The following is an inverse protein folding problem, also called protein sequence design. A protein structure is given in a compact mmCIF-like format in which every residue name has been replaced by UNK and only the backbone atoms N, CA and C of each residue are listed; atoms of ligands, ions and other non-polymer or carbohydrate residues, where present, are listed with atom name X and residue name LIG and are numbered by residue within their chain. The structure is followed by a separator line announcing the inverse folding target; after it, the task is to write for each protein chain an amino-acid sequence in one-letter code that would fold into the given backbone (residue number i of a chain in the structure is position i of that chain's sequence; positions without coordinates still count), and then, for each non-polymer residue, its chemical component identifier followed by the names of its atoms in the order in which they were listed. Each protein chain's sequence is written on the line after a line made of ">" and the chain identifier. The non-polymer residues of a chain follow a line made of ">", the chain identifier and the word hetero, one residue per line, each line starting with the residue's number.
data_IF_323443910319
#
_entry.id   IF_323443910319
#
_cell.length_a   1.000
_cell.length_b   1.000
_cell.length_c   1.000
_cell.angle_alpha   90.00
_cell.angle_beta   90.00
_cell.angle_gamma   90.00
#
_symmetry.space_group_name_H-M   'P 1'
#
loop_
_entity.id
_entity.type
_entity.pdbx_description
1 polymer ?
#
# COMPACT_ATOMS: atom_id res chain seq x y z
N UNK A 1 10.47 -7.21 10.90
CA UNK A 1 9.54 -7.11 10.04
C UNK A 1 9.61 -6.17 8.86
N UNK A 2 9.26 -6.97 7.74
CA UNK A 2 9.78 -6.53 6.22
C UNK A 2 8.23 -6.22 5.35
N UNK A 3 8.14 -5.31 5.29
CA UNK A 3 7.03 -4.63 3.90
C UNK A 3 6.82 -5.53 3.21
N UNK A 4 5.46 -6.18 2.69
CA UNK A 4 5.01 -7.01 1.79
C UNK A 4 4.77 -5.79 0.82
N UNK A 5 4.14 -4.51 0.83
CA UNK A 5 3.72 -3.90 -0.14
C UNK A 5 4.87 -2.68 0.19
N UNK A 6 4.20 -1.68 -1.19
CA UNK A 6 4.65 -0.21 -0.85
C UNK A 6 3.97 0.31 -0.06
N UNK A 7 4.42 1.64 1.20
CA UNK A 7 3.70 2.54 1.62
C UNK A 7 3.98 3.76 1.23
N UNK A 8 2.80 4.32 0.65
CA UNK A 8 2.32 5.25 -0.38
C UNK A 8 2.26 6.17 1.42
N UNK A 9 3.15 7.25 1.12
CA UNK A 9 3.12 8.31 2.35
C UNK A 9 3.17 9.80 1.72
N UNK A 10 3.18 10.49 2.44
CA UNK A 10 3.29 12.65 2.48
C UNK A 10 3.87 12.76 3.81
N UNK A 11 5.06 13.99 3.21
CA UNK A 11 5.97 14.26 4.32
C UNK A 11 4.91 15.31 4.87
N UNK A 12 4.86 15.26 6.26
CA UNK A 12 4.29 16.16 7.03
C UNK A 12 5.23 17.51 7.35
N UNK A 13 4.67 18.51 7.78
CA UNK A 13 5.56 19.78 8.67
C UNK A 13 6.19 19.59 9.60
N UNK A 14 6.33 18.46 10.21
CA UNK A 14 7.61 17.75 11.31
C UNK A 14 8.53 16.98 10.64
N UNK A 15 8.37 16.42 9.24
CA UNK A 15 8.92 15.57 8.24
C UNK A 15 9.14 14.18 8.49
N UNK A 16 7.21 13.71 9.41
CA UNK A 16 6.80 12.48 9.30
C UNK A 16 6.77 11.75 8.49
N UNK A 17 6.56 10.61 8.23
CA UNK A 17 6.26 10.60 6.68
C UNK A 17 4.91 9.58 7.04
N UNK A 18 3.71 10.30 6.87
CA UNK A 18 2.67 9.86 6.71
C UNK A 18 1.92 9.20 5.93
N UNK A 19 1.26 7.91 6.44
CA UNK A 19 0.56 7.30 5.29
C UNK A 19 -1.34 6.94 5.82
N UNK A 20 -1.73 6.56 5.19
CA UNK A 20 -3.05 6.00 5.69
C UNK A 20 -3.29 4.79 5.27
N UNK A 21 -4.53 3.76 5.89
CA UNK A 21 -4.99 2.66 5.91
C UNK A 21 -5.66 2.80 4.14
N UNK A 22 -5.95 4.18 3.80
CA UNK A 22 -6.53 4.38 2.28
C UNK A 22 -6.06 4.29 1.56
N UNK A 23 -4.33 4.29 1.45
CA UNK A 23 -3.08 3.99 0.93
C UNK A 23 -3.15 5.42 -0.04
N UNK A 24 -3.31 6.12 0.12
CA UNK A 24 -3.46 7.42 -0.72
C UNK A 24 -1.87 7.16 -2.02
N UNK A 25 -2.48 6.81 -2.80
CA UNK A 25 -1.52 6.33 -4.31
C UNK A 25 -1.15 7.64 -4.64
N UNK A 26 -1.60 8.94 -5.04
CA UNK A 26 -1.13 10.15 -5.34
C UNK A 26 -1.49 11.23 -4.65
N UNK A 27 -0.95 11.45 -3.41
CA UNK A 27 -1.40 12.18 -2.32
C UNK A 27 -0.87 14.12 -2.66
N UNK A 28 0.20 13.85 -3.60
CA UNK A 28 0.81 15.27 -4.38
C UNK A 28 1.80 15.47 -3.21
N UNK A 29 2.36 17.15 -3.13
CA UNK A 29 3.25 17.62 -2.67
C UNK A 29 4.32 16.63 -1.57
N UNK A 30 5.65 16.11 -1.78
CA UNK A 30 6.08 15.60 -0.55
C UNK A 30 5.26 13.95 -0.35
N UNK A 31 4.99 13.78 -1.64
CA UNK A 31 4.97 11.78 -1.72
C UNK A 31 5.82 11.18 -1.74
N UNK A 32 5.82 10.51 -0.36
CA UNK A 32 6.98 9.22 -0.74
C UNK A 32 6.62 8.11 -0.43
N UNK A 33 7.15 6.95 -1.26
CA UNK A 33 6.88 5.82 -1.11
C UNK A 33 7.76 5.07 -0.54
N UNK A 34 7.74 4.26 0.59
CA UNK A 34 8.69 3.67 1.06
C UNK A 34 8.52 1.71 0.74
N UNK A 35 9.53 1.23 -0.01
CA UNK A 35 9.15 0.01 -0.67
C UNK A 35 8.47 -0.99 -0.24
N UNK A 36 7.90 -1.42 -1.16
CA UNK A 36 8.13 -3.23 -0.61
C UNK A 36 9.28 -4.24 -0.52
N UNK A 37 9.60 -4.61 0.76
CA UNK A 37 10.91 -5.35 0.87
C UNK A 37 11.32 -4.30 2.31
N UNK A 38 10.81 -3.67 2.19
CA UNK A 38 12.03 -2.69 3.63
C UNK A 38 11.90 -3.22 4.74
N UNK A 39 13.12 -3.23 5.45
CA UNK A 39 12.92 -3.41 6.56
C UNK A 39 12.43 -2.67 7.91
N UNK A 40 11.58 -3.00 9.11
CA UNK A 40 11.01 -1.77 9.48
C UNK A 40 10.50 -2.34 11.37
N UNK A 41 10.61 -1.26 11.90
CA UNK A 41 10.32 -1.80 13.18
C UNK A 41 9.61 -1.04 13.97
N UNK A 42 8.36 -1.16 14.20
CA UNK A 42 7.58 -1.28 14.77
C UNK A 42 7.43 -0.71 16.44
N UNK A 43 7.22 0.65 16.79
CA UNK A 43 7.92 2.25 17.89
C UNK A 43 6.60 2.23 18.76
N UNK A 44 6.08 2.14 18.19
CA UNK A 44 4.33 2.24 18.79
C UNK A 44 3.50 2.41 18.14
N UNK A 45 2.03 1.79 18.91
CA UNK A 45 0.89 1.43 18.06
C UNK A 45 -0.28 1.86 19.09
N UNK A 46 -1.52 1.83 17.65
CA UNK A 46 -2.51 1.93 19.18
C UNK A 46 -3.84 1.42 17.82
N UNK A 47 -5.21 1.87 19.01
CA UNK A 47 -6.18 1.96 17.60
C UNK A 47 -6.27 2.60 16.11
N UNK A 48 -5.96 3.35 16.38
CA UNK A 48 -5.52 4.67 15.47
C UNK A 48 -4.56 5.05 14.24
N UNK A 49 -3.86 4.28 14.58
CA UNK A 49 -2.28 4.13 13.69
C UNK A 49 -1.35 3.10 14.39
N UNK A 50 -0.35 3.27 13.36
CA UNK A 50 0.80 3.10 14.40
C UNK A 50 2.19 3.77 13.47
N UNK A 51 3.30 3.89 14.08
CA UNK A 51 4.75 4.27 14.02
C UNK A 51 5.96 3.20 13.97
N UNK A 52 6.38 3.90 13.12
CA UNK A 52 7.77 2.69 12.45
C UNK A 52 8.81 3.56 12.16
N UNK A 53 9.79 2.82 12.60
CA UNK A 53 11.31 3.50 11.71
C UNK A 53 11.55 2.01 10.62
N UNK A 54 12.51 2.73 9.98
CA UNK A 54 12.45 1.78 8.83
C UNK A 54 14.26 2.53 8.07
N UNK A 55 14.96 1.04 6.95
CA UNK A 55 16.27 1.47 6.59
C UNK A 55 16.21 2.11 5.32
N UNK A 56 14.84 2.37 5.02
CA UNK A 56 14.96 3.17 3.87
C UNK A 56 15.29 4.77 3.77
N UNK A 57 15.16 5.40 5.08
CA UNK A 57 14.99 6.77 5.42
C UNK A 57 15.30 6.82 6.89
N UNK A 58 15.85 7.80 7.33
CA UNK A 58 15.94 8.68 8.69
C UNK A 58 14.44 8.85 9.30
N UNK A 59 13.66 8.94 8.14
CA UNK A 59 12.39 9.64 8.62
C UNK A 59 11.40 8.56 9.03
N UNK A 60 10.62 9.25 10.27
CA UNK A 60 9.92 8.26 10.99
C UNK A 60 8.57 7.76 10.13
N UNK A 61 7.86 7.32 10.49
CA UNK A 61 6.41 7.44 9.39
C UNK A 61 5.48 6.45 10.30
N UNK A 62 4.35 7.22 10.24
CA UNK A 62 3.40 6.89 10.17
C UNK A 62 2.04 6.46 9.69
N UNK A 63 1.24 5.29 9.88
CA UNK A 63 0.08 4.94 9.01
C UNK A 63 -1.40 4.60 9.95
N UNK A 64 -1.76 5.87 9.54
CA UNK A 64 -3.22 6.29 10.27
C UNK A 64 -4.10 4.94 9.98
N UNK A 65 -4.99 4.70 10.66
CA UNK A 65 -5.91 3.35 10.78
C UNK A 65 -6.85 3.98 11.46
N UNK A 66 -8.27 2.86 10.80
CA UNK A 66 -9.52 3.16 11.02
C UNK A 66 -9.93 1.72 10.89
N UNK A 67 -9.92 1.15 12.37
CA UNK A 67 -10.73 -0.27 12.49
C UNK A 67 -11.92 -0.40 11.86
N UNK A 68 -13.02 0.34 12.24
CA UNK A 68 -14.77 0.29 11.52
C UNK A 68 -14.54 -0.24 10.20
N UNK A 69 -13.72 0.31 9.36
CA UNK A 69 -13.84 0.62 8.20
C UNK A 69 -13.19 -0.24 7.46
N UNK A 70 -12.11 -0.70 7.97
CA UNK A 70 -11.55 -2.46 7.80
C UNK A 70 -11.33 -3.34 7.97
N UNK A 71 -12.61 -3.32 9.56
CA UNK A 71 -13.09 -4.90 9.64
C UNK A 71 -11.76 -5.62 10.47
N UNK A 72 -10.81 -5.03 10.91
CA UNK A 72 -9.77 -5.32 11.14
C UNK A 72 -9.15 -4.84 12.60
N UNK A 73 -8.48 -4.90 13.51
CA UNK A 73 -7.71 -4.66 14.15
C UNK A 73 -6.47 -4.56 13.51
N UNK A 74 -5.64 -2.95 14.00
CA UNK A 74 -4.21 -2.14 13.80
C UNK A 74 -3.29 -3.74 13.51
N UNK A 75 -3.27 -4.51 14.84
CA UNK A 75 -2.21 -5.87 14.87
C UNK A 75 -2.57 -6.48 13.51
N UNK A 76 -3.55 -6.90 13.36
CA UNK A 76 -4.10 -7.79 12.44
C UNK A 76 -3.97 -7.07 11.46
N UNK A 77 -4.05 -5.78 10.62
CA UNK A 77 -3.57 -5.29 9.74
C UNK A 77 -2.00 -5.13 9.31
N UNK A 78 -1.22 -4.99 10.68
CA UNK A 78 0.69 -5.33 10.58
C UNK A 78 0.73 -6.34 9.93
N UNK A 79 -0.33 -7.63 10.97
CA UNK A 79 0.50 -8.88 10.06
C UNK A 79 0.30 -9.07 9.01
N UNK A 80 -0.93 -8.43 8.07
CA UNK A 80 -1.38 -8.41 6.80
C UNK A 80 -0.44 -8.10 5.63
N UNK A 81 0.51 -7.24 6.27
CA UNK A 81 0.90 -5.99 5.15
C UNK A 81 2.98 -6.08 5.87
N UNK A 82 2.84 -7.03 6.58
CA UNK A 82 4.20 -7.21 7.09
C UNK A 82 4.52 -8.62 7.01
N UNK A 83 5.70 -9.22 7.28
CA UNK A 83 6.51 -10.17 7.00
C UNK A 83 7.84 -10.55 8.10
N UNK A 84 8.02 -11.77 8.95
CA UNK A 84 8.84 -11.98 9.39
C UNK A 84 10.38 -12.21 9.00
N UNK A 85 10.34 -12.63 7.27
CA UNK A 85 11.16 -13.00 6.52
C UNK A 85 11.81 -12.23 5.37
N UNK A 86 12.44 -12.21 4.92
CA UNK A 86 13.22 -11.01 3.59
C UNK A 86 12.22 -11.16 2.60
N UNK A 87 11.52 -10.54 1.76
CA UNK A 87 10.30 -10.11 1.24
C UNK A 87 11.29 -9.99 -0.18
N UNK A 88 11.33 -11.50 -1.27
CA UNK A 88 11.68 -10.89 -2.55
C UNK A 88 10.67 -10.35 -3.60
N UNK A 89 11.25 -9.51 -4.30
CA UNK A 89 10.44 -9.07 -5.67
C UNK A 89 10.48 -9.79 -6.85
N UNK A 90 11.87 -10.23 -6.90
CA UNK A 90 12.33 -11.58 -8.42
C UNK A 90 11.25 -11.90 -9.05
N UNK A 91 10.50 -12.57 -8.28
CA UNK A 91 9.68 -13.55 -9.25
C UNK A 91 8.46 -13.06 -10.10
N UNK A 92 7.85 -11.72 -9.35
CA UNK A 92 7.24 -11.11 -10.37
C UNK A 92 7.85 -10.77 -12.09
N UNK A 93 6.09 -10.55 -12.70
CA UNK A 93 6.51 -10.20 -14.13
C UNK A 93 7.57 -8.44 -13.93
N UNK A 94 7.99 -8.42 -15.69
CA UNK A 94 8.74 -7.50 -15.85
C UNK A 94 7.62 -5.89 -15.60
N UNK A 95 7.05 -6.04 -16.13
CA UNK A 95 5.17 -5.40 -16.14
C UNK A 95 5.09 -5.17 -14.28
N UNK A 96 5.36 -6.03 -13.51
CA UNK A 96 4.70 -5.93 -12.12
C UNK A 96 5.83 -5.38 -11.68
N UNK A 97 6.82 -5.47 -12.14
CA UNK A 97 8.68 -5.23 -11.14
C UNK A 97 8.33 -3.54 -11.25
N UNK A 98 8.37 -3.42 -13.40
CA UNK A 98 8.09 -1.85 -13.38
C UNK A 98 7.09 -0.77 -12.44
N UNK A 99 5.94 -2.05 -12.41
CA UNK A 99 4.59 -0.65 -11.69
C UNK A 99 4.81 -0.60 -9.93
N UNK A 100 5.52 -1.90 -9.49
CA UNK A 100 5.97 -1.97 -8.16
C UNK A 100 6.87 -0.80 -8.00
N UNK A 101 8.08 -0.86 -8.69
CA UNK A 101 9.17 0.11 -8.84
C UNK A 101 8.51 1.86 -8.68
N UNK A 102 7.50 2.58 -9.61
CA UNK A 102 7.01 3.32 -10.02
C UNK A 102 5.42 3.86 -8.77
N UNK A 103 5.41 2.67 -8.33
CA UNK A 103 4.13 2.86 -7.28
C UNK A 103 2.98 2.68 -7.60
N UNK A 104 2.80 2.31 -9.10
CA UNK A 104 1.57 2.85 -9.85
C UNK A 104 0.89 1.26 -10.67
N UNK A 105 -0.31 1.21 -10.97
CA UNK A 105 -0.85 0.50 -11.88
C UNK A 105 -0.76 0.60 -12.86
N UNK A 106 -0.26 -0.40 -13.85
CA UNK A 106 -0.25 -0.84 -15.21
C UNK A 106 -1.21 -1.38 -15.80
N UNK A 107 -1.44 -1.71 -17.20
CA UNK A 107 -2.25 -2.43 -17.96
C UNK A 107 -0.89 -3.98 -17.90
N UNK A 108 -1.92 -5.08 -17.76
CA UNK A 108 -1.31 -6.30 -18.18
C UNK A 108 -0.26 -6.67 -16.29
N UNK A 109 -0.46 -5.90 -15.03
CA UNK A 109 -0.01 -6.12 -14.22
C UNK A 109 -1.12 -7.37 -13.72
N UNK A 110 -0.44 -8.22 -12.70
CA UNK A 110 -0.81 -9.01 -12.00
C UNK A 110 -2.05 -8.39 -10.63
N UNK A 111 -2.81 -8.87 -9.68
CA UNK A 111 -3.30 -8.38 -8.75
C UNK A 111 -2.30 -8.45 -7.36
N UNK A 112 -1.57 -9.33 -7.50
CA UNK A 112 -0.61 -9.37 -6.64
C UNK A 112 0.53 -7.95 -6.82
N UNK A 113 0.95 -7.70 -7.86
CA UNK A 113 1.76 -6.91 -8.68
C UNK A 113 1.09 -5.89 -8.44
N UNK A 114 -0.11 -5.49 -8.44
CA UNK A 114 -0.79 -4.39 -8.34
C UNK A 114 -1.09 -3.69 -6.61
N UNK A 115 -1.20 -5.51 -5.71
CA UNK A 115 -1.06 -4.68 -4.44
C UNK A 115 0.00 -4.74 -3.75
N UNK A 116 0.99 -5.20 -4.77
CA UNK A 116 2.61 -4.83 -3.62
C UNK A 116 2.64 -3.31 -4.62
N UNK A 117 2.48 -2.96 -5.34
CA UNK A 117 2.88 -1.48 -5.84
C UNK A 117 1.91 -0.56 -4.89
N UNK A 118 0.53 -0.62 -5.07
CA UNK A 118 -0.33 0.43 -4.39
C UNK A 118 -0.83 -0.14 -2.87
N UNK A 119 -0.26 -1.11 -2.41
CA UNK A 119 -0.67 -1.73 -0.94
C UNK A 119 -2.12 -2.28 -0.75
N UNK A 120 -2.53 -2.69 0.37
CA UNK A 120 -3.45 -3.27 0.54
C UNK A 120 -4.62 -2.52 0.34
N UNK A 121 -5.98 -2.86 -0.49
CA UNK A 121 -6.75 -1.87 -0.77
C UNK A 121 -7.71 -1.62 0.34
N UNK A 122 -8.21 -0.37 0.87
CA UNK A 122 -9.11 -0.30 1.67
C UNK A 122 -10.51 -1.04 1.96
N UNK A 123 -10.48 -2.00 2.72
CA UNK A 123 -11.77 -2.81 2.96
C UNK A 123 -12.94 -2.72 2.83
N UNK A 124 -13.37 -0.81 3.64
CA UNK A 124 -14.74 -0.61 2.97
C UNK A 124 -14.96 -0.39 1.75
N UNK A 125 -14.03 -0.07 0.70
CA UNK A 125 -14.45 0.14 -1.36
C UNK A 125 -14.13 -1.16 -1.91
N UNK A 126 -13.08 -2.25 -1.33
CA UNK A 126 -13.01 -3.25 -1.71
C UNK A 126 -12.99 -4.17 -0.63
N UNK A 127 -14.02 -4.98 -0.57
CA UNK A 127 -14.67 -5.93 0.59
C UNK A 127 -13.69 -7.34 -0.07
N UNK A 128 -13.95 -7.66 -1.54
CA UNK A 128 -13.30 -8.61 -1.77
C UNK A 128 -11.99 -8.47 -2.44
N UNK A 129 -11.01 -9.23 -1.90
CA UNK A 129 -9.63 -9.41 -3.44
C UNK A 129 -9.97 -10.03 -4.99
N UNK A 130 -11.09 -10.70 -4.66
CA UNK A 130 -11.38 -11.69 -5.92
C UNK A 130 -12.34 -10.36 -6.89
N UNK A 131 -12.54 -9.73 -6.24
CA UNK A 131 -13.90 -8.88 -7.42
C UNK A 131 -12.78 -8.79 -8.05
N UNK A 132 -13.60 -8.18 -9.50
CA UNK A 132 -12.75 -7.62 -10.59
C UNK A 132 -12.60 -6.14 -10.61
N UNK A 133 -12.55 -5.53 -9.76
CA UNK A 133 -12.79 -4.17 -9.60
C UNK A 133 -11.90 -4.17 -7.91
N UNK A 134 -10.70 -3.09 -8.47
CA UNK A 134 -10.14 -2.80 -6.55
C UNK A 134 -10.28 -1.41 -7.13
N UNK A 135 -10.96 -0.56 -5.84
CA UNK A 135 -10.76 0.57 -5.78
C UNK A 135 -9.54 1.06 -4.82
N UNK A 136 -8.71 2.27 -4.89
CA UNK A 136 -7.77 2.74 -4.23
C UNK A 136 -8.22 4.42 -4.16
N UNK A 137 -7.69 4.66 -3.42
CA UNK A 137 -7.66 6.28 -2.80
C UNK A 137 -6.88 7.05 -3.41
N UNK A 138 -6.24 7.84 -4.47
CA UNK A 138 -5.30 8.76 -4.88
C UNK A 138 -5.57 9.78 -3.84
N UNK A 139 -6.04 10.26 -3.31
CA UNK A 139 -6.08 11.48 -2.43
C UNK A 139 -7.58 11.31 -1.56
N UNK A 140 -7.51 12.48 -0.42
CA UNK A 140 -8.96 12.28 -0.06
C UNK A 140 -10.22 12.53 -0.83
N UNK A 141 -9.76 13.06 -2.09
CA UNK A 141 -11.45 13.27 -2.65
C UNK A 141 -11.26 12.34 -3.68
N UNK A 142 -10.39 11.81 -4.67
CA UNK A 142 -9.95 10.76 -5.89
C UNK A 142 -9.97 9.63 -5.91
N UNK A 143 -10.90 8.49 -6.20
CA UNK A 143 -10.01 7.21 -6.09
C UNK A 143 -9.59 7.04 -7.77
N UNK A 144 -9.25 5.71 -7.75
CA UNK A 144 -8.61 5.01 -8.63
C UNK A 144 -9.32 3.76 -8.69
N UNK A 145 -9.96 3.28 -10.15
CA UNK A 145 -10.50 2.17 -10.18
C UNK A 145 -9.22 1.02 -11.19
N UNK A 146 -9.36 -0.03 -10.36
CA UNK A 146 -8.39 -0.60 -11.40
C UNK A 146 -9.20 -1.94 -11.68
N UNK A 147 -9.53 -2.18 -12.44
CA UNK A 147 -10.46 -3.24 -13.57
C UNK A 147 -9.23 -4.30 -13.80
N UNK A 148 -9.67 -6.08 -13.61
CA UNK A 148 -8.92 -7.11 -13.51
C UNK A 148 -10.02 -7.80 -15.17
N UNK A 149 -9.08 -8.44 -15.88
CA UNK A 149 -10.06 -9.18 -17.27
C UNK A 149 -9.70 -10.73 -16.54
N UNK A 150 -10.32 -11.56 -17.56
CA UNK A 150 -10.84 -12.78 -17.15
C UNK A 150 -8.93 -13.47 -16.85
N UNK A 151 -8.12 -13.26 -17.65
CA UNK A 151 -6.91 -13.18 -16.89
C UNK A 151 -6.55 -13.09 -16.02
N UNK A 152 -7.10 -12.49 -15.07
CA UNK A 152 -6.43 -12.34 -13.86
C UNK A 152 -5.23 -11.08 -13.94
N UNK A 153 -5.32 -10.18 -15.13
CA UNK A 153 -4.32 -9.12 -15.21
C UNK A 153 -5.05 -7.89 -15.25
N UNK A 154 -4.60 -6.58 -15.01
CA UNK A 154 -4.91 -5.37 -15.20
C UNK A 154 -5.64 -5.33 -16.59
N UNK A 155 -6.66 -4.83 -16.80
CA UNK A 155 -7.37 -4.98 -18.29
C UNK A 155 -7.82 -3.11 -18.58
N UNK A 156 -7.82 -2.45 -17.40
CA UNK A 156 -8.41 -0.91 -17.31
C UNK A 156 -8.08 -0.64 -15.79
N UNK A 157 -7.61 0.82 -16.32
CA UNK A 157 -7.63 1.87 -14.80
C UNK A 157 -8.45 2.96 -15.21
N UNK A 158 -9.32 3.31 -14.53
CA UNK A 158 -10.13 4.40 -14.69
C UNK A 158 -9.93 5.60 -13.39
N UNK A 159 -9.76 7.13 -13.71
CA UNK A 159 -9.33 7.87 -12.22
C UNK A 159 -10.77 8.45 -11.84
#
# INVERSE_FOLDING_TARGET
>A
LYLKYNVHTQADRANVLKGSYANYTNPGDGHVIIPAGTKINITKKSRRGFYFTHDFSSQEAYVEFHEPRMGMSVDAYIELITSTSPVSLSEFTATDQKGIKEGRAAIGMTREGVMTALGYPAVHRTPSLEASRWIYWQNRFRTLAVDFGADGKVSSITN
#
